data_IF_300524456020
#
_entry.id   IF_300524456020
#
_cell.length_a   1.000
_cell.length_b   1.000
_cell.length_c   1.000
_cell.angle_alpha   90.00
_cell.angle_beta   90.00
_cell.angle_gamma   90.00
#
_symmetry.space_group_name_H-M   'P 1'
#
loop_
_entity.id
_entity.type
_entity.pdbx_description
1 polymer ?
#
# COMPACT_ATOMS: atom_id res chain seq x y z
N UNK A 1 3.15 -12.24 -4.85
CA UNK A 1 2.97 -11.24 -4.46
C UNK A 1 1.87 -11.25 -5.95
N UNK A 2 0.30 -10.32 -5.84
CA UNK A 2 -0.37 -9.86 -6.46
C UNK A 2 -1.05 -8.93 -6.32
N UNK A 3 -1.13 -7.79 -7.51
CA UNK A 3 -2.05 -6.84 -7.37
C UNK A 3 -3.10 -6.56 -8.18
N UNK A 4 -4.22 -6.17 -7.70
CA UNK A 4 -5.47 -5.65 -7.78
C UNK A 4 -5.87 -4.53 -7.54
N UNK A 5 -6.60 -3.66 -8.85
CA UNK A 5 -6.37 -3.67 -10.33
C UNK A 5 -4.76 -3.31 -11.10
N UNK A 6 -4.57 -4.20 -12.07
CA UNK A 6 -3.78 -3.73 -12.65
C UNK A 6 -3.53 -2.63 -12.75
N UNK A 7 -4.81 -1.82 -13.77
CA UNK A 7 -4.77 -0.07 -13.41
C UNK A 7 -6.33 0.86 -13.27
N UNK A 8 -6.05 1.44 -12.72
CA UNK A 8 -7.23 2.15 -12.42
C UNK A 8 -7.47 3.64 -12.07
N UNK A 9 -8.39 4.00 -13.76
CA UNK A 9 -8.66 5.34 -13.63
C UNK A 9 -9.69 6.49 -13.11
N UNK A 10 -8.83 7.10 -12.34
CA UNK A 10 -9.25 7.52 -10.74
C UNK A 10 -10.22 9.34 -11.50
N UNK A 11 -11.23 9.83 -10.88
CA UNK A 11 -11.58 11.12 -11.21
C UNK A 11 -10.56 12.44 -10.10
N UNK A 12 -9.55 13.24 -10.20
CA UNK A 12 -8.98 13.72 -9.07
C UNK A 12 -9.77 13.81 -8.14
N UNK A 13 -9.60 13.75 -6.70
CA UNK A 13 -10.36 14.15 -5.76
C UNK A 13 -11.19 12.92 -5.21
N UNK A 14 -11.24 11.76 -5.97
CA UNK A 14 -12.21 10.21 -5.59
C UNK A 14 -11.08 9.72 -4.97
N UNK A 15 -11.52 8.76 -4.11
CA UNK A 15 -10.45 7.95 -3.75
C UNK A 15 -9.98 6.32 -4.22
N UNK A 16 -9.18 5.87 -4.15
CA UNK A 16 -8.87 4.50 -4.94
C UNK A 16 -8.15 3.69 -3.91
N UNK A 17 -8.54 2.33 -3.93
CA UNK A 17 -7.84 1.03 -3.17
C UNK A 17 -7.42 0.33 -4.26
N UNK A 18 -6.01 -0.40 -4.40
CA UNK A 18 -5.31 -1.38 -4.52
C UNK A 18 -5.25 -2.28 -3.29
N UNK A 19 -5.85 -3.83 -4.17
CA UNK A 19 -5.49 -4.48 -2.97
C UNK A 19 -3.92 -5.45 -3.51
N UNK A 20 -3.68 -6.19 -2.56
CA UNK A 20 -2.48 -6.85 -2.56
C UNK A 20 -2.63 -8.52 -1.97
N UNK A 21 -2.04 -9.02 -2.74
CA UNK A 21 -2.08 -10.89 -1.90
C UNK A 21 -0.83 -11.57 -1.78
N UNK A 22 -0.24 -12.32 -1.15
CA UNK A 22 0.87 -12.72 -0.93
C UNK A 22 0.41 -14.67 -1.16
N UNK A 23 1.35 -15.04 -1.54
CA UNK A 23 0.80 -16.84 -1.52
C UNK A 23 1.22 -17.55 -0.39
N UNK A 24 1.97 -16.76 0.98
CA UNK A 24 2.25 -16.98 2.18
C UNK A 24 1.84 -15.80 2.78
N UNK A 25 1.74 -16.33 4.11
CA UNK A 25 1.13 -15.47 4.96
C UNK A 25 3.09 -14.66 5.52
N UNK A 26 2.69 -12.98 5.67
CA UNK A 26 4.01 -12.85 5.68
C UNK A 26 4.09 -11.96 7.61
N UNK A 27 3.80 -12.78 8.10
CA UNK A 27 3.89 -12.68 9.58
C UNK A 27 5.01 -13.33 9.96
N UNK A 28 5.93 -12.79 10.16
CA UNK A 28 6.83 -13.29 10.56
C UNK A 28 7.19 -13.79 12.08
N UNK A 29 7.35 -14.90 12.39
CA UNK A 29 6.96 -15.52 13.82
C UNK A 29 8.02 -15.29 14.92
N UNK A 30 8.78 -14.66 14.37
CA UNK A 30 10.28 -14.48 15.21
C UNK A 30 10.11 -13.32 16.05
N UNK A 31 9.50 -12.60 15.59
CA UNK A 31 9.59 -10.77 16.07
C UNK A 31 7.60 -10.20 15.91
N UNK A 32 6.85 -11.21 15.78
CA UNK A 32 5.34 -10.92 15.38
C UNK A 32 5.49 -9.77 14.33
N UNK A 33 5.91 -9.67 13.18
CA UNK A 33 5.87 -8.46 12.43
C UNK A 33 5.10 -8.40 11.28
N UNK A 34 4.44 -8.17 10.94
CA UNK A 34 4.19 -8.36 9.23
C UNK A 34 5.02 -7.39 8.25
N UNK A 35 6.16 -7.90 7.18
CA UNK A 35 6.63 -7.61 6.64
C UNK A 35 6.26 -7.01 5.50
N UNK A 36 5.09 -6.21 4.91
CA UNK A 36 4.27 -5.64 3.75
C UNK A 36 4.38 -4.24 3.90
N UNK A 37 5.38 -3.43 2.80
CA UNK A 37 5.65 -2.39 2.21
C UNK A 37 4.90 -1.66 1.23
N UNK A 38 3.98 -0.60 0.96
CA UNK A 38 3.97 0.05 -0.11
C UNK A 38 4.61 0.79 -0.61
N UNK A 39 4.48 0.83 -1.65
CA UNK A 39 5.59 2.02 -2.62
C UNK A 39 5.04 2.83 -3.98
N UNK A 40 5.44 4.09 -4.05
CA UNK A 40 4.53 4.93 -5.17
C UNK A 40 5.60 5.33 -5.96
N UNK A 41 5.84 4.93 -7.03
CA UNK A 41 6.73 5.02 -8.12
C UNK A 41 5.66 5.90 -9.00
N UNK A 42 6.58 7.44 -8.80
CA UNK A 42 5.73 8.19 -10.28
C UNK A 42 7.05 8.15 -11.39
N UNK A 43 6.34 8.22 -12.71
CA UNK A 43 7.01 8.01 -13.86
C UNK A 43 8.45 9.32 -13.58
N UNK A 44 9.50 8.21 -14.37
CA UNK A 44 10.82 9.04 -14.31
C UNK A 44 11.12 9.08 -12.91
N UNK A 45 11.00 8.91 -11.45
CA UNK A 45 11.45 8.95 -10.11
C UNK A 45 11.67 7.72 -10.37
N UNK A 46 12.74 7.67 -9.17
CA UNK A 46 12.96 6.37 -7.91
C UNK A 46 11.62 5.68 -7.19
N UNK A 47 11.53 4.61 -6.83
CA UNK A 47 10.59 4.41 -5.68
C UNK A 47 10.40 5.19 -4.35
N UNK A 48 8.90 5.49 -4.19
CA UNK A 48 9.23 6.07 -2.89
C UNK A 48 8.33 5.73 -1.59
N UNK A 49 8.89 5.15 -0.33
CA UNK A 49 8.33 3.97 0.41
C UNK A 49 6.48 5.12 1.02
N UNK A 50 5.54 4.79 1.44
CA UNK A 50 4.34 5.37 1.71
C UNK A 50 3.96 4.55 3.00
N UNK A 51 4.11 3.54 3.14
CA UNK A 51 3.40 2.71 4.34
C UNK A 51 4.23 1.39 4.62
N UNK A 52 4.77 1.21 5.79
CA UNK A 52 5.63 -0.07 6.46
C UNK A 52 4.75 -0.68 7.14
N UNK A 53 5.59 -1.60 7.27
CA UNK A 53 4.84 -3.09 7.94
C UNK A 53 2.84 -2.85 8.54
N UNK A 54 2.26 -2.95 7.30
CA UNK A 54 0.66 -2.82 6.82
C UNK A 54 0.22 -1.91 6.98
N UNK A 55 0.35 -0.69 7.82
CA UNK A 55 -0.05 0.17 8.41
C UNK A 55 0.25 1.35 8.63
N UNK A 56 1.87 1.25 9.17
CA UNK A 56 2.99 2.44 9.25
C UNK A 56 3.15 2.91 8.41
N UNK A 57 2.77 4.82 8.51
CA UNK A 57 3.28 5.83 7.62
C UNK A 57 4.60 5.73 7.25
N UNK A 58 5.67 6.04 6.56
CA UNK A 58 6.43 6.61 6.99
C UNK A 58 6.74 8.33 6.90
N UNK A 59 7.68 8.59 7.22
CA UNK A 59 7.60 10.36 7.40
C UNK A 59 7.59 11.05 6.26
N UNK A 60 6.27 12.01 6.27
CA UNK A 60 6.17 13.04 5.20
C UNK A 60 5.30 12.49 4.53
N UNK A 61 4.61 11.46 4.91
CA UNK A 61 3.76 10.78 3.75
C UNK A 61 2.66 11.18 4.25
N UNK A 62 1.53 12.03 2.96
CA UNK A 62 0.45 12.34 3.25
C UNK A 62 -1.00 11.63 4.38
N UNK A 63 -1.61 11.88 4.94
CA UNK A 63 -2.50 11.60 5.73
C UNK A 63 -3.84 10.69 5.12
N UNK A 64 -3.63 10.82 3.19
CA UNK A 64 -4.56 10.32 2.86
C UNK A 64 -3.97 8.52 2.22
N UNK A 65 -2.79 8.97 2.54
CA UNK A 65 -2.57 7.34 2.44
C UNK A 65 -3.30 5.89 3.43
N UNK A 66 -3.62 4.79 3.41
CA UNK A 66 -3.58 4.22 4.81
C UNK A 66 -3.44 2.61 4.20
N UNK A 67 -2.82 1.93 5.06
CA UNK A 67 -2.60 0.39 4.73
C UNK A 67 -3.07 -0.35 5.70
N UNK A 68 -4.12 -1.54 5.11
CA UNK A 68 -4.45 -2.20 6.23
C UNK A 68 -4.71 -4.21 5.54
N UNK A 69 -4.85 -4.92 6.88
CA UNK A 69 -4.78 -6.33 6.01
C UNK A 69 -3.92 -7.25 7.20
N UNK A 70 -4.18 -8.29 6.95
CA UNK A 70 -3.26 -9.26 7.76
C UNK A 70 -3.07 -10.93 6.79
N UNK A 71 -2.28 -11.54 7.49
CA UNK A 71 -1.76 -13.11 6.93
C UNK A 71 -2.02 -12.70 5.71
N UNK A 72 -2.78 -13.02 4.91
CA UNK A 72 -2.27 -12.96 3.23
C UNK A 72 -2.98 -11.55 2.16
N UNK A 73 -3.74 -11.15 2.55
CA UNK A 73 -4.73 -10.26 2.30
C UNK A 73 -4.42 -8.50 2.55
N UNK A 74 -4.15 -8.02 1.82
CA UNK A 74 -3.59 -6.72 2.26
C UNK A 74 -4.44 -5.41 1.15
N UNK A 75 -4.27 -3.94 1.78
CA UNK A 75 -4.89 -3.19 1.03
C UNK A 75 -4.50 -1.99 1.53
N UNK A 76 -3.96 -0.87 0.19
CA UNK A 76 -3.82 0.34 0.29
C UNK A 76 -5.29 1.22 -0.11
N UNK A 77 -4.97 1.97 0.83
CA UNK A 77 -6.10 2.85 0.46
C UNK A 77 -6.10 4.39 0.41
N UNK A 78 -5.81 5.00 -0.69
CA UNK A 78 -6.27 6.25 -1.08
C UNK A 78 -7.54 7.37 -1.09
N UNK A 79 -7.17 7.93 0.14
CA UNK A 79 -8.57 8.39 0.37
C UNK A 79 -9.32 9.80 -0.61
N UNK A 80 -8.02 10.38 -1.20
CA UNK A 80 -8.41 11.30 -2.40
C UNK A 80 -7.00 11.01 -3.26
N UNK A 81 -7.29 10.67 -4.23
CA UNK A 81 -6.57 10.66 -5.64
C UNK A 81 -6.29 12.22 -6.08
N UNK A 82 -5.07 12.69 -6.20
CA UNK A 82 -4.12 14.12 -6.51
C UNK A 82 -3.67 13.91 -7.91
N UNK A 83 -4.38 15.17 -8.36
CA UNK A 83 -3.12 15.24 -9.87
C UNK A 83 -1.66 16.02 -9.51
#
# INVERSE_FOLDING_TARGET
MTQTPLSLPVTPGEPASISCRSSESLLDTDDEYTYLNWYLQKPGQSPQLLIYEVSNRASGVPDRFSGSGSGTDFTLKISRVEA
#
